data_IF_218553760906
#
_entry.id   IF_218553760906
#
_cell.length_a   1.000
_cell.length_b   1.000
_cell.length_c   1.000
_cell.angle_alpha   90.00
_cell.angle_beta   90.00
_cell.angle_gamma   90.00
#
_symmetry.space_group_name_H-M   'P 1'
#
loop_
_entity.id
_entity.type
_entity.pdbx_description
1 polymer ?
#
# COMPACT_ATOMS: atom_id res chain seq x y z
N UNK A 1 18.38 14.32 -8.52
CA UNK A 1 18.03 13.22 -7.88
C UNK A 1 16.83 12.95 -8.89
N UNK A 2 16.89 11.62 -9.64
CA UNK A 2 15.71 11.09 -9.74
C UNK A 2 14.54 11.09 -8.79
N UNK A 3 13.40 12.36 -9.74
CA UNK A 3 12.16 12.03 -8.80
C UNK A 3 11.29 11.01 -8.64
N UNK A 4 11.34 10.06 -9.56
CA UNK A 4 10.49 9.23 -9.69
C UNK A 4 10.74 7.62 -9.74
N UNK A 5 9.75 7.22 -8.99
CA UNK A 5 9.98 5.58 -8.53
C UNK A 5 10.45 4.58 -9.72
N UNK A 6 11.38 4.05 -8.84
CA UNK A 6 11.75 2.92 -9.96
C UNK A 6 11.11 1.36 -10.10
N UNK A 7 10.02 1.56 -9.62
CA UNK A 7 8.92 0.21 -9.24
C UNK A 7 7.94 0.36 -8.40
N UNK A 8 7.17 0.44 -9.02
CA UNK A 8 5.20 0.79 -8.16
C UNK A 8 5.23 -0.50 -7.78
N UNK A 9 4.83 -0.60 -6.34
CA UNK A 9 4.32 -1.94 -5.89
C UNK A 9 2.94 -1.52 -4.93
N UNK A 10 2.32 -2.29 -5.71
CA UNK A 10 0.41 -2.29 -5.56
C UNK A 10 0.34 -3.31 -4.80
N UNK A 11 -0.08 -3.08 -3.76
CA UNK A 11 -0.87 -3.44 -2.56
C UNK A 11 -2.54 -3.75 -2.37
N UNK A 12 -3.52 -4.55 -3.00
CA UNK A 12 -4.78 -4.91 -2.89
C UNK A 12 -4.91 -5.59 -1.37
N UNK A 13 -5.90 -4.57 -0.60
CA UNK A 13 -6.21 -5.00 0.73
C UNK A 13 -7.03 -4.90 0.77
N UNK A 14 -8.09 -6.66 2.01
CA UNK A 14 -9.46 -6.30 2.18
C UNK A 14 -8.72 -7.78 3.66
N UNK A 15 -9.10 -6.87 4.69
CA UNK A 15 -9.00 -7.79 5.93
C UNK A 15 -7.95 -8.44 6.48
N UNK A 16 -6.84 -7.76 6.42
CA UNK A 16 -5.40 -8.00 5.92
C UNK A 16 -4.44 -6.92 6.41
N UNK A 17 -4.84 -5.70 7.09
CA UNK A 17 -3.99 -4.48 7.42
C UNK A 17 -3.17 -4.95 8.30
N UNK A 18 -3.05 -6.25 9.29
CA UNK A 18 -1.77 -6.47 10.23
C UNK A 18 -0.91 -7.66 9.36
N UNK A 19 -1.18 -8.22 8.41
CA UNK A 19 -0.09 -8.97 7.82
C UNK A 19 0.00 -7.70 6.59
N UNK A 20 -0.23 -6.71 6.12
CA UNK A 20 0.02 -5.75 5.53
C UNK A 20 1.35 -4.94 6.00
N UNK A 21 1.18 -4.68 7.41
CA UNK A 21 2.29 -3.99 8.15
C UNK A 21 3.28 -4.96 8.08
N UNK A 22 2.88 -6.12 8.47
CA UNK A 22 4.39 -7.46 8.55
C UNK A 22 5.40 -6.91 7.34
N UNK A 23 4.30 -6.98 6.01
CA UNK A 23 5.07 -7.03 4.82
C UNK A 23 5.96 -5.47 4.32
N UNK A 24 5.34 -4.65 5.05
CA UNK A 24 5.77 -3.35 4.84
C UNK A 24 7.04 -3.32 5.64
N UNK A 25 6.86 -3.55 7.21
CA UNK A 25 7.72 -3.65 8.04
C UNK A 25 9.15 -4.54 6.80
N UNK A 26 8.80 -5.64 6.61
CA UNK A 26 10.16 -6.23 6.20
C UNK A 26 10.36 -5.71 5.11
N UNK A 27 9.97 -5.03 3.95
CA UNK A 27 9.96 -4.07 2.83
C UNK A 27 11.11 -2.91 2.60
N UNK A 28 10.52 -2.25 4.06
CA UNK A 28 10.81 -0.66 3.89
C UNK A 28 12.39 -1.17 4.99
N UNK A 29 12.49 -2.28 5.73
CA UNK A 29 14.14 -2.78 6.12
C UNK A 29 15.03 -3.30 5.49
N UNK A 30 14.50 -3.55 3.65
CA UNK A 30 15.23 -3.83 2.96
C UNK A 30 15.81 -2.12 1.72
N UNK A 31 15.23 -1.21 2.81
CA UNK A 31 14.97 -0.19 1.27
C UNK A 31 16.58 0.78 1.52
N UNK A 32 17.71 0.20 0.69
CA UNK A 32 18.66 0.99 0.69
C UNK A 32 19.00 2.07 -0.20
N UNK A 33 18.40 2.65 -0.91
CA UNK A 33 17.98 3.48 -1.93
C UNK A 33 16.59 4.42 -1.68
N UNK A 34 17.05 5.62 -1.07
CA UNK A 34 15.41 6.57 -0.88
C UNK A 34 14.54 6.78 -2.24
N UNK A 35 13.54 6.60 -1.93
CA UNK A 35 12.51 6.72 -3.33
C UNK A 35 12.58 5.43 -4.57
N UNK A 36 13.31 4.75 -4.06
CA UNK A 36 13.47 3.33 -5.27
C UNK A 36 12.56 2.83 -5.39
N UNK A 37 11.55 2.57 -4.90
CA UNK A 37 9.89 2.05 -5.10
C UNK A 37 9.06 2.96 -4.40
N UNK A 38 7.72 3.45 -5.12
CA UNK A 38 6.87 3.53 -4.04
C UNK A 38 5.40 2.73 -3.83
N UNK A 39 5.01 2.59 -2.72
CA UNK A 39 3.62 2.03 -1.92
C UNK A 39 2.40 2.18 -2.91
N UNK A 40 2.18 1.63 -3.18
CA UNK A 40 0.38 1.67 -3.68
C UNK A 40 -0.87 1.40 -2.81
N UNK A 41 -1.37 1.11 -1.97
CA UNK A 41 -2.68 0.43 -1.26
C UNK A 41 -3.71 0.87 -1.78
N UNK A 42 -4.70 -0.35 -2.25
CA UNK A 42 -5.64 -0.08 -3.09
C UNK A 42 -6.69 -1.15 -1.88
N UNK A 43 -7.45 -0.27 -1.05
CA UNK A 43 -8.62 -0.68 0.14
C UNK A 43 -9.98 -0.71 -0.70
N UNK A 44 -10.20 -1.96 -0.82
CA UNK A 44 -11.29 -3.07 -1.03
C UNK A 44 -11.99 -3.10 0.46
N UNK A 45 -12.02 -2.72 1.57
CA UNK A 45 -12.71 -2.71 3.13
C UNK A 45 -12.40 -1.10 3.94
N UNK A 46 -14.16 -0.84 3.68
CA UNK A 46 -14.27 0.29 4.09
C UNK A 46 -14.02 0.59 5.79
N UNK A 47 -13.84 -0.83 6.26
CA UNK A 47 -13.91 -1.25 7.60
C UNK A 47 -12.53 -0.93 8.00
N UNK A 48 -11.20 -1.42 7.41
CA UNK A 48 -10.15 -1.27 7.44
C UNK A 48 -9.70 0.10 7.34
N UNK A 49 -10.08 1.11 6.87
CA UNK A 49 -9.50 2.29 6.46
C UNK A 49 -9.14 2.97 7.90
N UNK A 50 -9.47 3.25 9.04
CA UNK A 50 -8.56 3.91 9.85
C UNK A 50 -7.20 2.74 10.68
N UNK A 51 -7.25 1.63 10.33
CA UNK A 51 -5.98 1.30 10.89
C UNK A 51 -5.01 1.20 9.28
N UNK A 52 -5.45 1.31 8.51
CA UNK A 52 -4.47 1.70 7.11
C UNK A 52 -4.24 3.18 7.05
N UNK A 53 -4.92 4.25 7.55
CA UNK A 53 -4.43 5.67 7.85
C UNK A 53 -3.37 5.78 9.23
N UNK A 54 -3.26 4.81 9.64
CA UNK A 54 -2.46 4.51 10.46
C UNK A 54 -0.93 4.00 9.94
N UNK A 55 -1.24 3.66 8.78
CA UNK A 55 0.23 2.79 8.34
C UNK A 55 0.45 4.20 8.00
N UNK A 56 -0.02 5.04 6.87
CA UNK A 56 0.61 6.52 6.59
C UNK A 56 1.69 7.30 7.76
N UNK A 57 1.23 6.70 8.86
CA UNK A 57 2.08 7.73 9.87
C UNK A 57 3.22 7.27 10.14
N UNK A 58 3.62 5.59 9.44
CA UNK A 58 4.61 5.01 9.61
C UNK A 58 6.00 4.49 8.44
N UNK A 59 4.57 4.46 7.35
CA UNK A 59 5.46 4.62 6.20
C UNK A 59 4.85 5.37 4.81
N UNK A 60 5.87 5.83 4.43
CA UNK A 60 5.72 6.66 2.90
C UNK A 60 4.86 5.65 1.24
N UNK A 61 3.40 5.92 1.71
CA UNK A 61 2.55 5.29 0.69
C UNK A 61 1.80 5.72 0.35
N UNK A 62 0.81 5.47 -0.67
CA UNK A 62 -0.40 6.13 -1.75
C UNK A 62 -1.34 5.73 -1.05
N UNK A 63 -2.71 5.70 -0.43
CA UNK A 63 -3.46 4.91 -0.02
C UNK A 63 -4.76 5.17 -1.03
N UNK A 64 -5.23 4.19 -1.30
CA UNK A 64 -6.50 4.18 -2.44
C UNK A 64 -7.88 3.59 -1.98
N UNK A 65 -9.09 3.96 -1.35
CA UNK A 65 -10.32 3.61 -1.32
C UNK A 65 -11.38 3.49 -1.54
N UNK A 66 -11.58 2.09 -2.49
CA UNK A 66 -12.85 1.70 -3.41
C UNK A 66 -13.87 1.60 -2.11
N UNK A 67 -14.92 2.01 -2.29
CA UNK A 67 -16.45 2.21 -1.91
C UNK A 67 -17.18 0.50 -1.55
N UNK A 68 -16.48 -0.49 -2.08
CA UNK A 68 -16.82 -1.62 -2.13
C UNK A 68 -15.55 -2.48 -2.76
N UNK A 69 -15.73 -3.81 -2.11
CA UNK A 69 -15.04 -5.04 -2.60
C UNK A 69 -14.92 -5.37 -4.24
N UNK A 70 -13.82 -4.75 -5.17
CA UNK A 70 -14.24 -5.04 -6.58
C UNK A 70 -13.11 -5.87 -6.60
N UNK A 71 -12.99 -6.87 -6.06
CA UNK A 71 -11.74 -8.04 -6.39
C UNK A 71 -10.40 -7.48 -6.90
N UNK A 72 -9.81 -8.77 -7.10
CA UNK A 72 -8.25 -8.25 -6.92
C UNK A 72 -7.69 -7.47 -8.55
N UNK A 73 -7.93 -8.24 -9.38
CA UNK A 73 -8.01 -7.93 -10.53
C UNK A 73 -8.26 -6.15 -10.60
N UNK A 74 -9.55 -6.12 -10.35
CA UNK A 74 -9.62 -4.60 -10.99
C UNK A 74 -9.53 -3.45 -9.47
N UNK A 75 -9.25 -4.07 -8.37
CA UNK A 75 -8.07 -3.46 -6.90
C UNK A 75 -6.57 -3.27 -7.88
N UNK A 76 -5.73 -4.32 -8.28
CA UNK A 76 -4.72 -4.07 -9.31
C UNK A 76 -4.30 -3.10 -10.30
N UNK A 77 -5.77 -3.20 -11.12
CA UNK A 77 -5.50 -2.21 -12.52
C UNK A 77 -5.75 -0.48 -11.65
N UNK A 78 -6.11 -0.19 -10.22
CA UNK A 78 -6.46 0.92 -9.92
C UNK A 78 -5.26 1.82 -9.45
N UNK A 79 -4.84 0.87 -8.98
CA UNK A 79 -3.14 1.40 -8.47
C UNK A 79 -2.45 1.04 -9.62
#
# INVERSE_FOLDING_TARGET
MNTDPRISLIFVNYQSVRYLREALESLFSFETEKDFFEVIIVNNDSTERFALEGLKQAFPLLLIENSKNVGFGCGNNIG
#
